data_IF_293848250886
#
_entry.id   IF_293848250886
#
_cell.length_a   1.000
_cell.length_b   1.000
_cell.length_c   1.000
_cell.angle_alpha   90.00
_cell.angle_beta   90.00
_cell.angle_gamma   90.00
#
_symmetry.space_group_name_H-M   'P 1'
#
loop_
_entity.id
_entity.type
_entity.pdbx_description
1 polymer ?
#
# COMPACT_ATOMS: atom_id res chain seq x y z
N UNK A 1 -24.63 17.66 1.69
CA UNK A 1 -24.34 16.77 3.06
C UNK A 1 -23.50 15.26 2.23
N UNK A 2 -22.56 15.28 2.70
CA UNK A 2 -22.10 14.01 2.02
C UNK A 2 -22.12 13.02 3.32
N UNK A 3 -22.54 12.02 2.61
CA UNK A 3 -23.03 11.02 4.00
C UNK A 3 -21.76 10.13 4.40
N UNK A 4 -21.35 10.15 5.15
CA UNK A 4 -20.02 9.51 5.47
C UNK A 4 -20.54 7.96 5.27
N UNK A 5 -20.12 7.42 4.77
CA UNK A 5 -20.24 5.53 4.69
C UNK A 5 -19.51 5.03 5.69
N UNK A 6 -19.89 4.39 6.45
CA UNK A 6 -19.62 3.27 7.44
C UNK A 6 -17.96 2.59 7.17
N UNK A 7 -17.12 2.47 7.66
CA UNK A 7 -15.65 1.94 6.71
C UNK A 7 -15.91 0.85 7.85
N UNK A 8 -16.65 -0.05 7.21
CA UNK A 8 -16.73 -1.76 8.25
C UNK A 8 -16.85 -2.68 7.23
N UNK A 9 -16.16 -3.54 7.20
CA UNK A 9 -16.09 -5.04 6.91
C UNK A 9 -17.76 -5.70 6.51
N UNK A 10 -17.64 -6.49 5.26
CA UNK A 10 -18.87 -7.37 5.32
C UNK A 10 -19.16 -8.37 6.87
N UNK A 11 -18.52 -8.33 7.60
CA UNK A 11 -18.63 -8.76 8.96
C UNK A 11 -19.10 -7.86 10.38
N UNK A 12 -18.63 -6.64 9.72
CA UNK A 12 -19.26 -5.92 11.05
C UNK A 12 -17.86 -5.12 11.11
N UNK A 13 -16.59 -5.54 11.20
CA UNK A 13 -15.33 -4.95 12.02
C UNK A 13 -15.30 -3.91 11.13
N UNK A 14 -14.27 -3.00 12.28
CA UNK A 14 -13.73 -1.69 11.72
C UNK A 14 -12.45 -1.62 11.10
N UNK A 15 -12.57 -0.81 10.03
CA UNK A 15 -11.35 -0.74 9.26
C UNK A 15 -10.69 0.38 9.55
N UNK A 16 -9.40 0.64 9.63
CA UNK A 16 -8.42 1.70 10.21
C UNK A 16 -7.38 1.57 9.47
N UNK A 17 -6.96 2.90 8.80
CA UNK A 17 -5.19 2.94 8.09
C UNK A 17 -4.32 3.10 9.02
N UNK A 18 -3.71 2.38 9.42
CA UNK A 18 -2.27 1.74 10.13
C UNK A 18 -1.28 2.75 9.74
N UNK A 19 -0.39 2.80 8.37
CA UNK A 19 0.78 3.16 8.11
C UNK A 19 0.50 3.22 6.23
N UNK A 20 1.41 4.04 5.85
CA UNK A 20 1.23 4.46 4.36
C UNK A 20 2.78 4.61 4.03
N UNK A 21 2.87 4.22 2.80
CA UNK A 21 4.44 4.60 2.08
C UNK A 21 3.82 5.10 0.94
N UNK A 22 4.98 5.80 0.38
CA UNK A 22 5.09 6.42 -1.40
C UNK A 22 6.26 5.91 -2.06
N UNK A 23 6.68 5.70 -3.18
CA UNK A 23 8.01 6.10 -3.80
C UNK A 23 8.15 7.72 -3.84
N UNK A 24 9.53 8.27 -3.75
CA UNK A 24 9.63 9.53 -3.74
C UNK A 24 8.94 9.85 -5.75
N UNK A 25 8.38 11.05 -5.59
CA UNK A 25 7.75 11.15 -7.49
C UNK A 25 8.99 12.16 -8.17
N UNK A 26 9.61 11.02 -9.07
CA UNK A 26 10.94 11.37 -9.70
C UNK A 26 10.30 11.85 -11.24
N UNK A 27 10.76 12.53 -12.15
CA UNK A 27 10.39 13.21 -13.68
C UNK A 27 10.86 11.92 -14.28
N UNK A 28 9.72 11.70 -15.05
CA UNK A 28 9.55 10.19 -16.11
C UNK A 28 11.25 10.20 -16.48
N UNK A 29 11.52 9.10 -16.86
CA UNK A 29 12.80 8.80 -17.49
C UNK A 29 14.31 9.38 -16.72
N UNK A 30 14.10 9.91 -15.10
CA UNK A 30 15.36 9.98 -13.95
C UNK A 30 15.69 9.25 -13.18
N UNK A 31 14.98 9.05 -11.92
CA UNK A 31 15.78 8.46 -10.99
C UNK A 31 15.25 7.03 -11.33
N UNK A 32 14.00 6.42 -12.20
CA UNK A 32 13.94 5.09 -11.85
C UNK A 32 13.43 4.91 -13.54
N UNK A 33 14.79 5.38 -14.38
CA UNK A 33 14.56 4.51 -15.65
C UNK A 33 14.84 3.10 -16.40
N UNK A 34 14.21 2.57 -16.61
CA UNK A 34 14.53 1.16 -16.73
C UNK A 34 14.07 0.64 -15.91
N UNK A 35 13.08 0.64 -15.04
CA UNK A 35 12.70 -0.25 -13.69
C UNK A 35 11.34 -0.44 -14.20
N UNK A 36 10.43 -1.46 -14.26
CA UNK A 36 9.15 -2.08 -14.32
C UNK A 36 8.54 -1.51 -12.94
N UNK A 37 6.87 -0.88 -13.76
CA UNK A 37 6.03 0.14 -12.63
C UNK A 37 5.57 -1.58 -11.20
N UNK A 38 5.95 -2.92 -11.38
CA UNK A 38 5.52 -3.75 -10.73
C UNK A 38 6.96 -3.95 -9.53
N UNK A 39 8.08 -3.28 -10.31
CA UNK A 39 9.13 -3.50 -9.29
C UNK A 39 9.37 -2.79 -8.22
N UNK A 40 8.92 -1.40 -8.80
CA UNK A 40 8.36 -0.11 -7.76
C UNK A 40 7.30 -0.35 -7.22
N UNK A 41 6.39 -1.38 -7.15
CA UNK A 41 5.47 -1.49 -6.38
C UNK A 41 6.17 -2.65 -5.00
N UNK A 42 6.78 -4.12 -5.76
CA UNK A 42 7.49 -4.57 -4.80
C UNK A 42 8.24 -3.42 -3.62
N UNK A 43 9.02 -3.04 -3.99
CA UNK A 43 10.10 -1.67 -3.62
C UNK A 43 9.21 -1.55 -2.16
N UNK A 44 8.31 -0.46 -2.45
CA UNK A 44 7.41 0.38 -1.79
C UNK A 44 6.66 -0.49 -0.79
N UNK A 45 6.18 -2.07 -0.94
CA UNK A 45 5.55 -2.74 -0.25
C UNK A 45 7.02 -4.07 0.84
N UNK A 46 7.93 -3.88 0.43
CA UNK A 46 9.04 -4.36 1.35
C UNK A 46 9.42 -3.76 2.26
N UNK A 47 9.44 -2.46 2.02
CA UNK A 47 9.90 -0.83 2.87
C UNK A 47 8.75 -0.63 3.73
N UNK A 48 7.28 -0.76 3.68
CA UNK A 48 6.52 -0.95 4.45
C UNK A 48 6.54 -1.91 5.71
N UNK A 49 6.51 -2.89 4.84
CA UNK A 49 6.55 -4.41 5.84
C UNK A 49 7.71 -4.14 7.10
N UNK A 50 8.76 -3.67 6.77
CA UNK A 50 10.21 -3.46 7.49
C UNK A 50 9.54 -2.40 8.38
N UNK A 51 9.45 -1.19 8.13
CA UNK A 51 8.36 -0.56 9.27
C UNK A 51 7.47 -0.71 9.87
N UNK A 52 6.38 -1.04 9.72
CA UNK A 52 5.24 -1.89 10.36
C UNK A 52 5.77 -3.00 11.38
N UNK A 53 6.78 -3.40 10.98
CA UNK A 53 7.03 -4.46 11.73
C UNK A 53 5.52 -5.84 11.99
N UNK A 54 4.88 -5.60 11.16
CA UNK A 54 3.66 -6.73 11.25
C UNK A 54 4.44 -8.05 10.03
N UNK A 55 4.19 -8.90 10.90
CA UNK A 55 4.52 -10.53 10.80
C UNK A 55 4.43 -11.14 9.21
N UNK A 56 4.73 -11.83 8.51
CA UNK A 56 4.81 -11.85 7.59
C UNK A 56 4.01 -12.98 7.53
N UNK A 57 3.44 -13.88 8.27
CA UNK A 57 2.64 -14.58 8.59
C UNK A 57 0.48 -14.12 8.60
N UNK A 58 0.94 -13.09 9.00
CA UNK A 58 -0.63 -12.49 8.97
C UNK A 58 -1.39 -13.12 7.46
N UNK A 59 -2.29 -13.11 7.69
CA UNK A 59 -3.42 -13.04 6.52
C UNK A 59 -3.29 -11.90 5.95
N UNK A 60 -2.31 -11.22 4.91
CA UNK A 60 -2.85 -10.17 4.37
C UNK A 60 -2.92 -10.26 2.95
N UNK A 61 -3.94 -9.37 2.94
CA UNK A 61 -4.81 -9.40 1.17
C UNK A 61 -4.07 -8.39 0.26
N UNK A 62 -3.31 -8.31 -0.47
CA UNK A 62 -2.61 -7.19 -0.94
C UNK A 62 -3.62 -6.72 -2.39
N UNK A 63 -4.08 -5.72 -3.04
CA UNK A 63 -4.61 -5.34 -4.06
C UNK A 63 -3.39 -3.96 -4.56
N UNK A 64 -2.88 -4.26 -5.56
CA UNK A 64 -2.36 -3.69 -6.27
C UNK A 64 -2.99 -3.18 -7.54
N UNK A 65 -3.00 -2.10 -7.71
CA UNK A 65 -3.39 -1.33 -9.22
C UNK A 65 -2.93 -2.03 -10.27
N UNK A 66 -4.28 -2.21 -10.99
CA UNK A 66 -3.93 -2.67 -12.55
C UNK A 66 -3.43 -1.53 -13.09
#
# INVERSE_FOLDING_TARGET
MNKVIPLVTREGDRIAIVDGLRTPFAKQATAYHGIPAVDLGKMVVSELLAKSGIDQKLSISWCLGR
#
